data_IF_787320753404
#
_entry.id   IF_787320753404
#
_cell.length_a   1.000
_cell.length_b   1.000
_cell.length_c   1.000
_cell.angle_alpha   90.00
_cell.angle_beta   90.00
_cell.angle_gamma   90.00
#
_symmetry.space_group_name_H-M   'P 1'
#
loop_
_entity.id
_entity.type
_entity.pdbx_description
1 polymer ?
#
# COMPACT_ATOMS: atom_id res chain seq x y z
N UNK A 1 -20.62 -2.73 -4.70
CA UNK A 1 -19.06 -2.28 -4.39
C UNK A 1 -18.36 -3.72 -4.91
N UNK A 2 -17.76 -3.19 -6.55
CA UNK A 2 -16.85 -3.97 -7.08
C UNK A 2 -16.00 -5.45 -6.27
N UNK A 3 -16.22 -5.81 -5.96
CA UNK A 3 -14.71 -7.20 -5.20
C UNK A 3 -13.49 -6.49 -5.29
N UNK A 4 -13.29 -6.86 -6.71
CA UNK A 4 -11.69 -6.27 -7.15
C UNK A 4 -11.33 -5.42 -6.65
N UNK A 5 -12.17 -3.86 -6.96
CA UNK A 5 -11.91 -2.64 -6.12
C UNK A 5 -11.52 -2.58 -5.00
N UNK A 6 -12.81 -3.36 -4.06
CA UNK A 6 -12.14 -3.58 -2.31
C UNK A 6 -11.20 -4.29 -2.01
N UNK A 7 -10.30 -5.19 -3.18
CA UNK A 7 -9.41 -6.12 -2.45
C UNK A 7 -8.38 -5.42 -2.83
N UNK A 8 -8.50 -4.78 -3.95
CA UNK A 8 -6.73 -4.22 -4.41
C UNK A 8 -6.49 -3.16 -3.26
N UNK A 9 -7.66 -1.89 -2.77
CA UNK A 9 -7.69 -0.97 -1.95
C UNK A 9 -7.36 -1.55 -0.85
N UNK A 10 -7.75 -2.90 -0.86
CA UNK A 10 -7.07 -3.72 0.83
C UNK A 10 -5.54 -3.59 1.10
N UNK A 11 -5.35 -4.60 -0.24
CA UNK A 11 -3.73 -5.33 -0.16
C UNK A 11 -2.83 -3.58 -0.74
N UNK A 12 -3.76 -2.48 -1.26
CA UNK A 12 -2.89 -1.17 -1.38
C UNK A 12 -2.72 -0.80 -0.34
N UNK A 13 -2.98 -0.59 1.16
CA UNK A 13 -3.51 -0.29 2.41
C UNK A 13 -2.36 -1.60 3.17
N UNK A 14 -2.61 -2.36 3.14
CA UNK A 14 -1.38 -3.31 3.72
C UNK A 14 -0.29 -3.14 3.12
N UNK A 15 0.40 -3.31 2.03
CA UNK A 15 1.48 -2.79 1.70
C UNK A 15 1.70 -1.49 2.47
N UNK A 16 1.25 -0.57 2.21
CA UNK A 16 1.77 0.95 2.48
C UNK A 16 2.12 1.35 4.28
N UNK A 17 1.16 0.43 5.00
CA UNK A 17 1.25 0.02 6.72
C UNK A 17 2.08 -0.50 6.65
N UNK A 18 2.49 -1.96 6.05
CA UNK A 18 3.83 -2.55 6.46
C UNK A 18 4.95 -1.77 5.62
N UNK A 19 4.69 -1.00 4.58
CA UNK A 19 5.93 -1.01 4.22
C UNK A 19 6.66 0.72 5.04
N UNK A 20 5.73 1.07 5.38
CA UNK A 20 5.96 2.60 6.77
C UNK A 20 5.98 1.76 7.58
N UNK A 21 5.84 1.32 8.55
CA UNK A 21 5.78 0.77 10.11
C UNK A 21 7.51 -0.12 9.76
N UNK A 22 7.85 -1.04 8.93
CA UNK A 22 9.29 -1.90 8.77
C UNK A 22 10.02 -1.53 8.82
N UNK A 23 9.86 -0.09 7.35
CA UNK A 23 10.49 0.94 6.53
C UNK A 23 11.30 1.46 7.91
N UNK A 24 10.17 2.42 8.63
CA UNK A 24 10.79 3.67 9.63
C UNK A 24 11.22 2.63 10.95
N UNK A 25 10.77 1.40 11.32
CA UNK A 25 11.57 0.42 12.21
C UNK A 25 12.88 0.45 11.91
N UNK A 26 12.99 -0.43 10.82
CA UNK A 26 14.33 -0.38 10.41
C UNK A 26 15.40 0.83 10.61
N UNK A 27 14.54 1.91 9.46
CA UNK A 27 15.49 2.95 9.71
C UNK A 27 16.19 3.78 10.81
N UNK A 28 15.44 3.05 12.25
CA UNK A 28 15.95 3.39 13.71
C UNK A 28 16.96 2.50 13.93
N UNK A 29 16.74 1.61 14.13
CA UNK A 29 17.55 0.58 14.60
C UNK A 29 18.35 0.33 13.62
N UNK A 30 19.06 1.06 12.42
CA UNK A 30 20.24 1.06 11.89
C UNK A 30 20.42 -0.43 10.79
N UNK A 31 19.50 -0.70 10.54
CA UNK A 31 19.49 -2.32 9.87
C UNK A 31 19.13 -1.79 8.77
N UNK A 32 19.85 -2.62 7.91
CA UNK A 32 20.12 -2.57 6.43
C UNK A 32 18.86 -2.70 5.61
N UNK A 33 18.45 -2.41 4.74
CA UNK A 33 16.93 -2.47 3.72
C UNK A 33 16.29 -1.51 3.78
N UNK A 34 16.38 -0.70 5.06
CA UNK A 34 14.66 0.33 4.95
C UNK A 34 14.63 1.09 3.92
N UNK A 35 15.13 1.42 3.01
CA UNK A 35 14.91 1.52 1.55
C UNK A 35 14.07 0.53 0.65
N UNK A 36 14.04 -0.58 1.05
CA UNK A 36 13.36 -1.76 -0.06
C UNK A 36 12.01 -1.43 0.59
N UNK A 37 12.15 -1.97 2.00
CA UNK A 37 10.23 -1.75 2.86
C UNK A 37 9.69 -0.12 2.51
N UNK A 38 10.10 0.83 2.61
CA UNK A 38 10.12 1.93 1.94
C UNK A 38 9.46 1.85 0.65
N UNK A 39 10.09 1.15 -0.09
CA UNK A 39 9.92 1.42 -1.50
C UNK A 39 8.17 0.22 -1.53
N UNK A 40 7.54 -0.05 -1.21
CA UNK A 40 6.77 -0.93 -0.55
C UNK A 40 5.55 0.49 -0.94
N UNK A 41 5.98 1.45 0.03
CA UNK A 41 4.99 2.54 0.16
C UNK A 41 4.27 3.40 -1.27
N UNK A 42 5.14 3.26 -2.21
CA UNK A 42 4.36 3.52 -3.06
C UNK A 42 3.72 3.34 -3.93
N UNK A 43 4.35 1.58 -4.23
CA UNK A 43 3.05 0.40 -4.33
C UNK A 43 1.74 0.88 -4.15
N UNK A 44 2.28 0.40 -2.81
CA UNK A 44 0.79 0.46 -2.26
C UNK A 44 -0.18 1.69 -2.58
N UNK A 45 0.36 2.83 -2.41
CA UNK A 45 -0.57 3.73 -2.85
C UNK A 45 -0.91 3.81 -4.06
N UNK A 46 -0.32 3.80 -5.58
CA UNK A 46 -0.69 3.12 -6.92
C UNK A 46 -1.92 2.10 -6.38
N UNK A 47 -1.77 1.20 -5.89
CA UNK A 47 -2.63 -0.12 -5.48
C UNK A 47 -4.46 0.40 -4.90
N UNK A 48 -3.98 1.53 -3.88
CA UNK A 48 -5.15 1.87 -3.10
C UNK A 48 -5.75 3.24 -4.44
N UNK A 49 -5.03 3.81 -5.21
CA UNK A 49 -5.68 4.71 -6.29
C UNK A 49 -6.59 3.96 -7.29
N UNK A 50 -5.67 3.17 -7.72
CA UNK A 50 -6.71 2.02 -8.01
C UNK A 50 -7.57 1.13 -7.85
N UNK A 51 -6.95 0.62 -6.81
CA UNK A 51 -8.79 0.45 -5.88
C UNK A 51 -9.74 1.12 -5.20
N UNK A 52 -9.54 2.20 -5.18
CA UNK A 52 -10.41 3.31 -5.01
C UNK A 52 -11.23 3.93 -6.58
N UNK A 53 -10.40 4.03 -7.51
CA UNK A 53 -10.95 4.46 -8.89
C UNK A 53 -11.68 3.35 -9.46
N UNK A 54 -11.66 1.81 -9.30
CA UNK A 54 -12.76 1.00 -9.84
C UNK A 54 -13.72 1.03 -9.26
N UNK A 55 -13.41 0.97 -7.34
CA UNK A 55 -14.60 0.94 -6.71
C UNK A 55 -15.71 2.29 -7.30
N UNK A 56 -15.27 3.72 -7.29
CA UNK A 56 -16.12 4.73 -7.49
C UNK A 56 -16.73 3.79 -8.81
N UNK A 57 -15.90 3.54 -10.27
CA UNK A 57 -16.26 3.42 -11.16
C UNK A 57 -17.39 2.40 -11.58
N UNK A 58 -17.54 1.63 -10.56
CA UNK A 58 -18.46 0.38 -10.21
C UNK A 58 -19.76 1.22 -9.56
N UNK A 59 -19.69 2.06 -8.91
CA UNK A 59 -20.62 2.73 -8.12
C UNK A 59 -21.68 4.14 -9.03
N UNK A 60 -20.99 4.36 -10.24
CA UNK A 60 -21.63 4.75 -11.37
C UNK A 60 -22.75 4.30 -12.21
#
# INVERSE_FOLDING_TARGET
>A
MHRLGVITTLLGLILSVVGLIVGFWKMLNGSGHAEIWLGLVPLGFVGLLLGVTLTQLSKK
#
